data_IF_030477756611
#
_entry.id   IF_030477756611
#
_cell.length_a   1.000
_cell.length_b   1.000
_cell.length_c   1.000
_cell.angle_alpha   90.00
_cell.angle_beta   90.00
_cell.angle_gamma   90.00
#
_symmetry.space_group_name_H-M   'P 1'
#
loop_
_entity.id
_entity.type
_entity.pdbx_description
1 polymer ?
#
# COMPACT_ATOMS: atom_id res chain seq x y z
N UNK A 1 -1.95 -22.01 39.20
CA UNK A 1 -2.30 -21.02 38.20
C UNK A 1 -2.82 -21.20 37.34
N UNK A 2 -3.63 -21.63 36.22
CA UNK A 2 -3.75 -21.96 34.70
C UNK A 2 -3.24 -20.65 34.24
N UNK A 3 -2.59 -20.38 33.14
CA UNK A 3 -2.87 -19.64 32.68
C UNK A 3 -4.02 -19.06 31.94
N UNK A 4 -4.14 -17.62 31.70
CA UNK A 4 -5.48 -17.06 31.28
C UNK A 4 -4.54 -15.67 30.27
N UNK A 5 -5.64 -15.98 29.09
CA UNK A 5 -5.16 -14.52 28.08
C UNK A 5 -6.44 -14.00 27.43
N UNK A 6 -6.62 -12.56 27.43
CA UNK A 6 -7.74 -11.95 27.05
C UNK A 6 -7.12 -10.98 26.20
N UNK A 7 -8.09 -10.81 24.89
CA UNK A 7 -7.93 -10.57 23.84
C UNK A 7 -9.07 -9.63 23.32
N UNK A 8 -8.61 -8.22 23.03
CA UNK A 8 -9.98 -7.21 22.79
C UNK A 8 -9.98 -6.27 21.79
N UNK A 9 -10.11 -6.88 20.97
CA UNK A 9 -10.33 -5.38 19.38
C UNK A 9 -11.49 -4.95 19.16
N UNK A 10 -11.33 -4.06 18.14
CA UNK A 10 -12.51 -3.36 17.67
C UNK A 10 -12.75 -2.91 16.32
N UNK A 11 -13.05 -3.86 15.61
CA UNK A 11 -12.97 -4.33 14.26
C UNK A 11 -13.48 -2.74 13.71
N UNK A 12 -13.06 -3.06 12.33
CA UNK A 12 -13.06 -1.67 11.63
C UNK A 12 -14.43 -1.40 10.82
N UNK A 13 -15.06 -2.11 10.79
CA UNK A 13 -17.14 -2.00 11.24
C UNK A 13 -17.84 -1.48 12.44
N UNK A 14 -16.91 -1.59 13.68
CA UNK A 14 -17.29 -1.14 14.71
C UNK A 14 -17.77 -1.89 15.36
N UNK A 15 -17.72 -3.57 15.40
CA UNK A 15 -17.87 -4.19 16.18
C UNK A 15 -16.29 -4.34 17.27
N UNK A 16 -17.37 -5.07 18.23
CA UNK A 16 -16.21 -5.13 19.70
C UNK A 16 -16.24 -6.72 19.92
N UNK A 17 -14.85 -7.74 19.51
CA UNK A 17 -14.72 -8.77 19.75
C UNK A 17 -13.80 -9.09 21.06
N UNK A 18 -14.07 -9.64 21.83
CA UNK A 18 -12.97 -10.26 23.19
C UNK A 18 -13.27 -11.47 22.96
N UNK A 19 -12.29 -12.45 22.81
CA UNK A 19 -11.71 -13.61 23.26
C UNK A 19 -10.97 -14.00 24.44
N UNK A 20 -11.42 -14.94 25.25
CA UNK A 20 -10.71 -15.00 26.77
C UNK A 20 -10.02 -16.79 25.89
N UNK A 21 -9.21 -17.08 26.70
CA UNK A 21 -7.96 -18.69 26.85
C UNK A 21 -7.84 -19.01 28.15
N UNK A 22 -8.01 -19.73 28.53
CA UNK A 22 -8.06 -20.19 30.24
C UNK A 22 -7.67 -21.79 29.88
N UNK A 23 -6.60 -22.02 30.41
CA UNK A 23 -6.15 -23.42 30.62
C UNK A 23 -5.04 -23.58 31.36
N UNK A 24 -4.42 -24.76 31.51
CA UNK A 24 -3.63 -25.59 31.69
C UNK A 24 -2.24 -25.31 30.93
N UNK A 25 -2.50 -25.23 29.24
CA UNK A 25 -1.78 -25.29 28.37
C UNK A 25 -1.99 -24.55 27.30
N UNK A 26 -1.84 -22.65 27.91
CA UNK A 26 -2.50 -21.95 26.32
C UNK A 26 -0.60 -21.82 26.33
N UNK A 27 -0.74 -22.26 24.53
CA UNK A 27 0.28 -22.35 23.90
C UNK A 27 0.13 -21.08 23.06
N UNK A 28 2.30 -20.68 23.10
CA UNK A 28 2.28 -19.58 22.15
C UNK A 28 1.68 -19.55 20.76
N UNK A 29 1.91 -20.59 20.04
CA UNK A 29 1.16 -20.77 19.00
C UNK A 29 -0.28 -20.83 19.01
N UNK A 30 -1.39 -21.49 19.65
CA UNK A 30 -2.63 -20.88 19.58
C UNK A 30 -2.99 -19.20 19.92
N UNK A 31 -2.31 -18.45 20.42
CA UNK A 31 -2.41 -17.30 20.97
C UNK A 31 -2.18 -16.28 19.28
N UNK A 32 -0.67 -16.68 18.44
CA UNK A 32 -0.77 -16.63 17.40
C UNK A 32 -1.66 -16.47 16.45
N UNK A 33 -2.39 -17.93 16.21
CA UNK A 33 -3.37 -17.99 15.43
C UNK A 33 -4.48 -17.61 15.41
N UNK A 34 -4.99 -16.74 16.53
CA UNK A 34 -6.08 -15.93 17.21
C UNK A 34 -5.77 -14.60 16.45
N UNK A 35 -4.18 -14.40 16.44
CA UNK A 35 -3.95 -13.11 16.45
C UNK A 35 -4.42 -12.83 14.79
N UNK A 36 -3.57 -14.01 14.19
CA UNK A 36 -3.98 -13.69 12.62
C UNK A 36 -5.27 -14.13 12.50
N UNK A 37 -6.39 -14.60 12.57
CA UNK A 37 -7.80 -14.96 12.59
C UNK A 37 -8.47 -13.03 12.70
N UNK A 38 -7.94 -12.70 13.75
CA UNK A 38 -8.19 -11.13 14.13
C UNK A 38 -8.06 -10.44 12.96
N UNK A 39 -6.92 -10.59 12.74
CA UNK A 39 -6.02 -9.56 11.48
C UNK A 39 -7.15 -9.92 10.15
N UNK A 40 -7.53 -11.24 9.95
CA UNK A 40 -8.62 -11.42 8.67
C UNK A 40 -9.55 -10.98 8.58
N UNK A 41 -10.79 -11.12 9.97
CA UNK A 41 -11.52 -10.61 10.21
C UNK A 41 -12.37 -9.00 10.08
N UNK A 42 -10.51 -8.65 10.26
CA UNK A 42 -10.77 -6.83 10.52
C UNK A 42 -10.21 -6.48 9.01
N UNK A 43 -10.45 -7.36 7.86
CA UNK A 43 -10.30 -7.35 6.57
C UNK A 43 -8.65 -7.05 6.27
N UNK A 44 -7.93 -8.06 6.34
CA UNK A 44 -6.71 -8.63 6.26
C UNK A 44 -5.56 -8.47 5.02
N UNK A 45 -4.98 -6.85 5.47
CA UNK A 45 -3.92 -6.37 5.21
C UNK A 45 -4.08 -5.92 3.24
N UNK A 46 -5.05 -6.28 2.36
CA UNK A 46 -5.09 -5.62 1.19
C UNK A 46 -6.45 -5.36 0.48
N UNK A 47 -7.20 -5.61 1.02
CA UNK A 47 -8.82 -5.10 0.88
C UNK A 47 -8.96 -3.01 1.56
N UNK A 48 -8.23 -3.47 2.75
CA UNK A 48 -8.57 -1.95 3.91
C UNK A 48 -7.64 -0.93 2.82
N UNK A 49 -6.24 -1.46 2.07
CA UNK A 49 -5.23 -0.44 1.41
C UNK A 49 -5.98 0.16 0.53
N UNK A 50 -6.92 -0.90 -0.57
CA UNK A 50 -7.74 -0.45 -1.66
C UNK A 50 -8.48 0.38 -1.59
N UNK A 51 -9.43 0.30 -0.95
CA UNK A 51 -10.23 1.34 -0.44
C UNK A 51 -9.85 2.66 0.23
N UNK A 52 -8.73 2.70 1.16
CA UNK A 52 -8.00 3.91 1.59
C UNK A 52 -7.38 4.56 0.80
N UNK A 53 -6.14 3.94 0.31
CA UNK A 53 -5.40 4.65 -0.64
C UNK A 53 -6.08 5.63 -1.56
N UNK A 54 -5.16 6.55 -1.85
CA UNK A 54 -5.47 8.05 -2.50
C UNK A 54 -5.33 7.52 -4.02
N UNK A 55 -5.89 8.32 -5.07
CA UNK A 55 -5.30 7.67 -6.05
C UNK A 55 -4.07 8.30 -6.53
N UNK A 56 -3.10 9.32 -5.45
CA UNK A 56 -1.86 9.42 -5.69
C UNK A 56 -1.31 8.58 -5.32
N UNK A 57 -1.43 7.83 -4.09
CA UNK A 57 -0.94 6.55 -3.44
C UNK A 57 -0.97 5.19 -4.76
N UNK A 58 -1.84 5.18 -4.84
CA UNK A 58 -1.87 4.26 -6.08
C UNK A 58 -1.64 4.42 -7.14
N UNK A 59 -1.43 5.49 -7.67
CA UNK A 59 -0.40 5.72 -8.78
C UNK A 59 1.17 5.84 -8.36
N UNK A 60 1.18 5.88 -7.32
CA UNK A 60 2.88 5.65 -6.62
C UNK A 60 3.23 4.10 -6.80
N UNK A 61 2.22 3.32 -5.98
CA UNK A 61 2.33 1.95 -5.92
C UNK A 61 2.46 1.39 -7.18
N UNK A 62 2.00 1.71 -8.02
CA UNK A 62 2.21 1.52 -9.27
C UNK A 62 3.56 1.47 -10.40
N UNK A 63 4.06 3.03 -9.92
CA UNK A 63 4.95 3.39 -10.33
C UNK A 63 6.31 2.34 -9.80
N UNK A 64 6.48 2.21 -8.29
CA UNK A 64 7.24 1.45 -7.75
C UNK A 64 7.27 -0.35 -8.21
N UNK A 65 5.85 -0.28 -8.09
CA UNK A 65 6.14 -1.86 -8.70
C UNK A 65 6.81 -2.08 -9.89
N UNK A 66 6.36 -1.53 -11.33
CA UNK A 66 6.96 -1.66 -12.54
C UNK A 66 8.12 -0.71 -12.71
N UNK A 67 8.77 -0.03 -11.89
CA UNK A 67 10.10 1.15 -12.40
C UNK A 67 10.75 1.13 -11.20
N UNK A 68 10.45 0.24 -10.39
CA UNK A 68 11.24 0.51 -8.54
C UNK A 68 12.35 -0.15 -9.01
N UNK A 69 12.99 -0.84 -10.16
CA UNK A 69 14.38 -1.06 -10.78
C UNK A 69 15.25 -0.27 -11.39
N UNK A 70 14.68 0.96 -11.00
CA UNK A 70 15.78 2.29 -11.68
C UNK A 70 15.45 2.57 -13.42
N UNK A 71 14.03 1.83 -14.02
CA UNK A 71 14.38 1.99 -15.54
C UNK A 71 13.91 3.38 -15.42
N UNK A 72 13.75 4.54 -16.29
CA UNK A 72 13.42 5.50 -16.82
C UNK A 72 11.81 5.31 -17.88
N UNK A 73 11.34 6.35 -17.66
CA UNK A 73 9.92 6.37 -18.01
C UNK A 73 9.06 7.60 -18.47
N UNK A 74 8.75 7.65 -19.37
CA UNK A 74 7.82 8.50 -20.08
C UNK A 74 6.36 8.89 -19.30
N UNK A 75 5.78 9.76 -18.81
CA UNK A 75 4.74 10.25 -19.22
C UNK A 75 3.57 9.40 -19.95
N UNK A 76 3.48 9.35 -21.31
CA UNK A 76 2.96 8.69 -22.57
C UNK A 76 3.31 7.35 -21.94
N UNK A 77 3.87 6.71 -21.98
CA UNK A 77 4.23 5.32 -21.47
C UNK A 77 3.54 4.74 -20.20
N UNK A 78 3.44 5.41 -19.21
CA UNK A 78 2.91 5.58 -17.73
C UNK A 78 1.78 5.26 -18.09
N UNK A 79 0.99 6.80 -18.44
CA UNK A 79 -0.57 7.07 -18.47
C UNK A 79 -1.25 5.87 -19.36
N UNK A 80 -0.28 5.55 -20.74
CA UNK A 80 -0.85 3.95 -21.49
C UNK A 80 -0.87 2.68 -20.90
N UNK A 81 -0.17 2.50 -19.61
CA UNK A 81 -0.66 1.24 -18.36
C UNK A 81 -1.35 1.21 -17.90
N UNK A 82 -1.82 2.78 -17.24
CA UNK A 82 -2.40 2.78 -15.76
C UNK A 82 -3.90 3.33 -16.08
N UNK A 83 -4.39 4.05 -17.64
CA UNK A 83 -5.45 4.32 -18.04
C UNK A 83 -6.51 2.37 -18.01
N UNK A 84 -6.01 1.37 -18.28
CA UNK A 84 -6.46 0.48 -18.17
C UNK A 84 -6.77 -0.48 -16.70
N UNK A 85 -5.74 0.36 -15.75
CA UNK A 85 -6.11 -0.23 -14.22
C UNK A 85 -7.30 1.11 -13.36
N UNK A 86 -7.05 2.47 -14.05
CA UNK A 86 -7.12 3.37 -13.23
C UNK A 86 -8.13 4.50 -14.48
N UNK A 87 -9.40 3.98 -14.98
CA UNK A 87 -10.03 4.83 -16.51
C UNK A 87 -10.32 5.75 -15.88
N UNK A 88 -10.91 6.22 -14.48
CA UNK A 88 -10.48 7.84 -14.00
C UNK A 88 -9.88 8.71 -13.68
N UNK A 89 -8.42 8.66 -14.29
CA UNK A 89 -7.19 9.03 -14.02
C UNK A 89 -6.62 9.54 -15.16
N UNK A 90 -6.78 11.11 -15.62
CA UNK A 90 -6.81 11.95 -16.39
C UNK A 90 -5.53 12.36 -16.47
N UNK A 91 -4.53 12.10 -18.18
CA UNK A 91 -2.97 12.65 -18.24
C UNK A 91 -2.42 13.76 -17.61
N UNK A 92 -3.37 14.66 -17.68
CA UNK A 92 -3.33 16.35 -16.54
C UNK A 92 -3.04 15.75 -15.22
N UNK A 93 -3.87 15.04 -14.37
CA UNK A 93 -3.90 14.38 -12.74
C UNK A 93 -2.32 13.66 -12.66
N UNK A 94 -1.99 13.03 -13.59
CA UNK A 94 -0.83 12.37 -13.88
C UNK A 94 0.46 13.08 -13.86
N UNK A 95 0.64 14.11 -14.86
CA UNK A 95 1.29 15.04 -14.84
C UNK A 95 1.67 15.56 -13.43
N UNK A 96 0.78 16.42 -12.81
CA UNK A 96 1.08 16.60 -11.40
C UNK A 96 1.21 15.97 -10.37
N UNK A 97 0.88 15.02 -10.31
CA UNK A 97 1.26 13.63 -9.81
C UNK A 97 2.79 13.27 -9.68
N UNK A 98 3.42 13.20 -10.92
CA UNK A 98 4.76 12.93 -11.35
C UNK A 98 5.48 14.32 -11.00
N UNK A 99 5.15 15.18 -10.85
CA UNK A 99 5.75 16.86 -10.52
C UNK A 99 5.28 16.91 -8.86
N UNK A 100 4.56 16.70 -8.88
CA UNK A 100 4.79 16.16 -6.75
C UNK A 100 5.80 15.39 -6.34
N UNK A 101 5.91 14.27 -6.93
CA UNK A 101 6.76 13.34 -6.53
C UNK A 101 8.34 13.70 -7.06
N UNK A 102 8.63 14.18 -8.08
CA UNK A 102 9.94 14.68 -8.14
C UNK A 102 10.29 16.19 -6.92
N UNK A 103 9.37 17.12 -6.41
CA UNK A 103 9.48 17.65 -5.95
C UNK A 103 9.56 17.18 -3.99
N UNK A 104 8.99 15.75 -4.00
CA UNK A 104 9.21 15.23 -3.00
C UNK A 104 10.59 13.82 -2.94
N UNK A 105 11.19 14.39 -4.02
CA UNK A 105 12.22 13.38 -4.04
C UNK A 105 12.14 12.38 -4.22
N UNK A 106 10.96 11.65 -4.98
CA UNK A 106 10.78 10.12 -4.80
C UNK A 106 11.06 10.10 -6.48
N UNK A 107 11.39 11.05 -7.53
CA UNK A 107 11.50 10.73 -8.65
C UNK A 107 12.59 11.87 -8.90
N UNK A 108 13.00 11.25 -9.97
CA UNK A 108 14.16 11.84 -10.59
C UNK A 108 13.69 12.32 -12.35
N UNK A 109 13.97 13.34 -12.54
CA UNK A 109 13.72 13.95 -13.91
C UNK A 109 14.49 14.39 -14.37
N UNK A 110 14.37 13.88 -15.77
CA UNK A 110 15.42 14.24 -17.15
C UNK A 110 15.07 14.69 -18.13
N UNK A 111 15.31 15.92 -19.17
CA UNK A 111 15.08 16.26 -20.42
C UNK A 111 14.04 17.14 -20.06
N UNK A 112 13.44 18.01 -21.36
CA UNK A 112 12.81 19.18 -20.88
C UNK A 112 11.32 18.40 -21.94
N UNK A 113 10.37 18.96 -22.17
CA UNK A 113 9.02 18.76 -22.67
C UNK A 113 9.17 18.41 -24.42
N UNK A 114 8.37 17.40 -25.19
CA UNK A 114 7.76 16.31 -24.71
C UNK A 114 8.41 14.85 -23.95
N UNK A 115 10.29 15.22 -24.50
CA UNK A 115 10.72 13.83 -24.02
C UNK A 115 11.72 13.95 -22.51
N UNK A 116 10.18 14.34 -21.38
CA UNK A 116 10.53 14.30 -19.86
C UNK A 116 11.08 12.59 -19.83
N UNK A 117 11.97 12.27 -19.08
CA UNK A 117 12.07 10.95 -18.32
C UNK A 117 12.16 11.09 -16.93
N UNK A 118 11.11 10.06 -16.02
CA UNK A 118 11.60 9.75 -14.75
C UNK A 118 11.70 8.60 -14.42
N UNK A 119 12.44 8.80 -13.36
CA UNK A 119 12.42 7.32 -12.75
C UNK A 119 12.58 7.55 -10.87
N UNK A 120 12.68 6.31 -10.51
CA UNK A 120 12.21 5.93 -9.14
C UNK A 120 13.57 6.22 -8.86
N UNK A 121 14.07 7.22 -7.34
CA UNK A 121 15.40 7.27 -6.94
C UNK A 121 15.71 6.08 -5.59
N UNK A 122 16.76 5.20 -5.85
CA UNK A 122 17.31 4.34 -5.18
C UNK A 122 16.97 4.45 -3.52
N UNK A 123 17.01 5.47 -3.23
CA UNK A 123 16.43 5.74 -2.18
C UNK A 123 14.95 5.03 -1.46
N UNK A 124 14.29 5.31 -2.14
CA UNK A 124 12.73 5.19 -2.10
C UNK A 124 12.04 3.76 -2.54
N UNK A 125 12.89 2.88 -3.55
CA UNK A 125 12.62 1.72 -4.15
C UNK A 125 13.50 0.76 -3.16
N UNK A 126 13.20 0.99 -1.45
CA UNK A 126 14.09 -0.02 -0.36
C UNK A 126 12.85 0.03 1.04
N UNK A 127 11.50 0.04 0.48
CA UNK A 127 10.90 -0.17 1.37
C UNK A 127 9.83 -1.19 0.75
#
# INVERSE_FOLDING_TARGET
>A
MAPKVRIEETLPTGEKVAITLEGPRVSKTRVLQILEMLELMGGGQREEREERESLKERVWNFIVERYGGGEWFSLKELYGVLVEEMPELRVTTLAAYLARFVNEGRLVKKGRKPSTLYRVRAAVARV
#
